data_IF_662948888775
#
_entry.id   IF_662948888775
#
_cell.length_a   1.000
_cell.length_b   1.000
_cell.length_c   1.000
_cell.angle_alpha   90.00
_cell.angle_beta   90.00
_cell.angle_gamma   90.00
#
_symmetry.space_group_name_H-M   'P 1'
#
loop_
_entity.id
_entity.type
_entity.pdbx_description
1 polymer ?
#
# COMPACT_ATOMS: atom_id res chain seq x y z
N UNK A 1 30.15 3.32 -25.13
CA UNK A 1 30.02 4.08 -25.57
C UNK A 1 29.36 4.09 -26.63
N UNK A 2 27.75 4.21 -26.80
CA UNK A 2 26.78 4.10 -28.01
C UNK A 2 25.61 4.36 -27.77
N UNK A 3 25.09 5.33 -27.88
CA UNK A 3 23.44 6.25 -28.01
C UNK A 3 22.92 5.71 -28.69
N UNK A 4 22.01 5.11 -29.08
CA UNK A 4 21.03 4.72 -30.36
C UNK A 4 19.80 5.59 -29.77
N UNK A 5 19.85 6.51 -30.64
CA UNK A 5 18.57 7.39 -30.04
C UNK A 5 17.93 7.33 -31.46
N UNK A 6 16.74 6.65 -30.91
CA UNK A 6 15.50 6.56 -31.56
C UNK A 6 14.61 7.85 -31.36
N UNK A 7 14.66 8.10 -32.81
CA UNK A 7 13.40 9.47 -32.66
C UNK A 7 12.17 8.65 -33.22
N UNK A 8 11.78 8.99 -31.76
CA UNK A 8 10.14 8.33 -32.07
C UNK A 8 9.27 10.29 -32.14
N UNK A 9 8.48 10.07 -33.76
CA UNK A 9 7.74 10.58 -34.11
C UNK A 9 7.05 10.90 -33.50
N UNK A 10 5.93 12.20 -33.22
CA UNK A 10 4.86 12.53 -32.46
C UNK A 10 3.21 11.65 -32.18
N UNK A 11 3.46 10.93 -33.34
CA UNK A 11 2.28 10.11 -33.18
C UNK A 11 2.39 9.01 -32.13
N UNK A 12 3.19 8.64 -31.88
CA UNK A 12 3.98 7.51 -30.98
C UNK A 12 4.56 8.06 -29.65
N UNK A 13 3.96 8.70 -29.14
CA UNK A 13 3.91 9.90 -28.30
C UNK A 13 2.53 10.04 -27.18
N UNK A 14 1.50 9.63 -28.29
CA UNK A 14 -0.29 9.55 -27.77
C UNK A 14 -0.50 8.16 -27.00
N UNK A 15 -0.06 7.09 -27.14
CA UNK A 15 -0.15 5.88 -26.96
C UNK A 15 1.11 5.17 -25.57
N UNK A 16 2.06 5.65 -25.43
CA UNK A 16 3.01 5.53 -24.26
C UNK A 16 1.56 6.25 -22.91
N UNK A 17 0.76 5.50 -22.49
CA UNK A 17 0.56 5.41 -21.47
C UNK A 17 0.97 4.60 -20.98
N UNK A 18 2.05 5.37 -19.98
CA UNK A 18 3.19 5.30 -19.33
C UNK A 18 2.06 4.27 -17.97
N UNK A 19 1.87 2.86 -17.71
CA UNK A 19 1.47 2.50 -16.74
C UNK A 19 2.25 2.97 -15.43
N UNK A 20 1.96 3.79 -14.51
CA UNK A 20 2.27 4.02 -13.59
C UNK A 20 1.99 2.49 -13.11
N UNK A 21 3.72 1.97 -13.45
CA UNK A 21 3.40 0.51 -12.48
C UNK A 21 2.92 0.38 -11.27
N UNK A 22 2.31 -0.86 -11.14
CA UNK A 22 2.93 -2.15 -9.62
C UNK A 22 3.76 -0.78 -8.72
N UNK A 23 3.83 0.13 -8.27
CA UNK A 23 5.15 0.50 -7.17
C UNK A 23 4.78 0.83 -5.91
N UNK A 24 5.03 0.07 -5.51
CA UNK A 24 5.08 0.49 -3.91
C UNK A 24 5.27 2.07 -3.66
N UNK A 25 4.37 3.32 -3.04
CA UNK A 25 4.80 5.05 -3.25
C UNK A 25 4.32 5.25 -4.03
N UNK A 26 3.57 4.46 -4.87
CA UNK A 26 2.81 5.14 -6.28
C UNK A 26 1.24 6.11 -5.71
N UNK A 27 1.26 6.93 -6.14
CA UNK A 27 -0.08 7.54 -5.37
C UNK A 27 -1.05 6.83 -5.81
N UNK A 28 -2.80 7.05 -5.29
CA UNK A 28 -3.93 6.00 -5.97
C UNK A 28 -4.71 7.03 -5.26
N UNK A 29 -6.17 6.32 -5.42
CA UNK A 29 -7.28 7.00 -4.82
C UNK A 29 -8.48 5.76 -4.66
N UNK A 30 -9.24 5.64 -3.55
CA UNK A 30 -9.78 5.09 -3.24
C UNK A 30 -11.10 5.26 -2.08
N UNK A 31 -12.49 5.54 -2.63
CA UNK A 31 -13.83 6.04 -2.27
C UNK A 31 -13.56 7.24 -2.04
N UNK A 32 -12.81 7.92 -3.30
CA UNK A 32 -12.81 9.43 -3.10
C UNK A 32 -11.27 9.82 -2.49
N UNK A 33 -10.72 9.39 -1.75
CA UNK A 33 -9.82 9.42 -0.18
C UNK A 33 -8.33 9.29 -1.39
N UNK A 34 -7.54 10.28 -1.30
CA UNK A 34 -6.11 10.07 -1.89
C UNK A 34 -5.11 8.92 -0.74
N UNK A 35 -4.52 8.17 -1.24
CA UNK A 35 -3.70 7.14 -0.83
C UNK A 35 -2.34 7.02 -1.69
N UNK A 36 -1.69 5.94 -1.09
CA UNK A 36 -0.30 5.29 -1.32
C UNK A 36 -0.51 4.22 -1.71
N UNK A 37 0.17 3.56 -2.70
CA UNK A 37 0.65 2.49 -2.51
C UNK A 37 1.50 1.36 -1.90
N UNK A 38 0.84 0.32 -0.84
CA UNK A 38 1.60 0.47 -0.08
C UNK A 38 1.81 -1.13 -0.32
N UNK A 39 2.59 -2.03 1.30
CA UNK A 39 2.65 -3.47 0.72
C UNK A 39 0.90 -3.93 1.48
N UNK A 40 0.26 -4.38 1.58
CA UNK A 40 -0.93 -4.80 2.54
C UNK A 40 -0.74 -4.79 3.85
N UNK A 41 0.48 -5.54 4.43
CA UNK A 41 1.13 -5.34 5.73
C UNK A 41 1.21 -4.25 6.06
N UNK A 42 1.20 -3.17 5.23
CA UNK A 42 1.66 -2.15 5.78
C UNK A 42 0.45 -0.85 6.05
N UNK A 43 -0.41 -1.55 5.44
CA UNK A 43 -1.93 -0.97 6.07
C UNK A 43 -2.68 -1.14 6.97
N UNK A 44 -2.90 -0.39 8.34
CA UNK A 44 -3.33 -0.91 9.06
C UNK A 44 -4.98 -0.59 9.06
N UNK A 45 -5.79 -0.43 7.98
CA UNK A 45 -7.31 -0.31 7.54
C UNK A 45 -7.39 -1.38 7.02
N UNK A 46 -6.29 -2.28 6.41
CA UNK A 46 -6.62 -3.48 5.97
C UNK A 46 -7.58 -4.45 6.66
N UNK A 47 -7.39 -4.96 8.34
CA UNK A 47 -7.32 -5.80 9.30
C UNK A 47 -9.05 -5.15 9.02
N UNK A 48 -9.40 -4.33 9.43
CA UNK A 48 -10.82 -3.81 9.59
C UNK A 48 -11.49 -4.37 8.05
N UNK A 49 -10.93 -3.91 6.60
CA UNK A 49 -11.33 -4.08 5.15
C UNK A 49 -11.58 -5.91 5.15
N UNK A 50 -10.84 -6.40 5.89
CA UNK A 50 -10.86 -8.01 5.75
C UNK A 50 -11.88 -8.55 6.83
N UNK A 51 -12.67 -7.92 7.67
CA UNK A 51 -13.30 -8.33 8.25
C UNK A 51 -14.95 -7.52 8.22
N UNK A 52 -14.96 -6.94 7.15
CA UNK A 52 -15.91 -6.33 6.61
C UNK A 52 -15.83 -6.82 5.12
N UNK A 53 -15.15 -7.54 4.43
CA UNK A 53 -14.81 -7.80 3.43
C UNK A 53 -14.88 -7.04 2.24
N UNK A 54 -14.15 -5.85 2.32
CA UNK A 54 -14.22 -4.71 1.71
C UNK A 54 -12.95 -4.44 1.31
N UNK A 55 -12.21 -5.04 0.03
CA UNK A 55 -10.61 -5.32 0.13
C UNK A 55 -10.53 -3.38 -1.28
N UNK A 56 -9.26 -3.11 -0.80
CA UNK A 56 -8.82 -2.07 -1.47
C UNK A 56 -8.63 -2.62 -2.78
N UNK A 57 -8.38 -1.14 -3.93
CA UNK A 57 -7.57 -1.19 -4.96
C UNK A 57 -6.55 -2.21 -4.93
N UNK A 58 -6.07 -3.07 -5.47
CA UNK A 58 -4.49 -3.54 -6.16
C UNK A 58 -3.96 -2.64 -6.44
N UNK A 59 -2.90 -2.33 -6.06
CA UNK A 59 -1.86 -1.64 -7.07
C UNK A 59 -1.22 -2.42 -8.22
N UNK A 60 -0.95 -3.01 -7.14
CA UNK A 60 0.51 -4.17 -7.34
C UNK A 60 0.75 -5.49 -7.20
N UNK A 61 1.44 -6.45 -6.87
CA UNK A 61 2.24 -7.48 -6.49
C UNK A 61 3.56 -7.45 -6.58
N UNK A 62 4.28 -7.93 -5.03
CA UNK A 62 5.07 -8.28 -5.47
C UNK A 62 5.82 -9.57 -4.57
N UNK A 63 5.44 -10.56 -5.38
CA UNK A 63 5.78 -11.69 -5.08
C UNK A 63 4.66 -12.17 -4.80
N UNK A 64 4.26 -12.73 -3.80
CA UNK A 64 2.63 -12.91 -3.85
C UNK A 64 2.44 -12.07 -2.81
N UNK A 65 2.83 -11.08 -2.28
CA UNK A 65 2.14 -9.80 -1.06
C UNK A 65 1.72 -9.16 -2.12
N UNK A 66 0.44 -8.52 -1.84
CA UNK A 66 -0.35 -7.14 -2.92
C UNK A 66 0.26 -6.14 -2.24
N UNK A 67 0.40 -5.23 -3.22
CA UNK A 67 0.33 -3.83 -3.16
C UNK A 67 -1.21 -3.73 -3.40
N UNK A 68 -1.85 -2.76 -2.31
CA UNK A 68 -2.88 -2.01 -2.00
C UNK A 68 -2.78 -0.24 -2.19
N UNK A 69 -4.15 -0.01 -2.22
CA UNK A 69 -4.12 1.26 -2.22
C UNK A 69 -4.50 1.96 -1.02
N UNK A 70 -3.69 2.42 0.36
CA UNK A 70 -3.80 2.72 1.62
C UNK A 70 -4.05 4.02 1.87
N UNK A 71 -4.81 4.74 2.18
CA UNK A 71 -5.30 5.92 2.85
C UNK A 71 -5.17 6.24 4.26
N UNK A 72 -4.22 5.64 4.99
CA UNK A 72 -3.56 5.42 6.39
C UNK A 72 -3.11 6.78 6.27
N UNK A 73 -3.15 7.66 7.44
CA UNK A 73 -2.11 8.47 7.44
C UNK A 73 -0.38 8.16 7.85
N UNK A 74 -0.45 7.35 9.00
CA UNK A 74 0.76 6.70 9.16
C UNK A 74 0.84 5.17 8.89
N UNK A 75 1.30 4.49 8.29
CA UNK A 75 1.83 3.35 7.85
C UNK A 75 2.54 1.85 9.02
N UNK A 76 2.21 1.33 9.40
CA UNK A 76 2.83 -0.03 10.34
C UNK A 76 3.64 -0.63 9.29
N UNK A 77 4.60 -1.30 10.20
CA UNK A 77 6.04 -2.04 9.94
C UNK A 77 5.34 -3.23 8.88
N UNK A 78 4.75 -4.34 10.01
CA UNK A 78 3.44 -5.22 9.17
C UNK A 78 2.41 -5.17 10.68
N UNK A 79 1.25 -5.50 9.77
CA UNK A 79 -0.05 -5.73 10.49
C UNK A 79 -0.29 -7.17 11.14
N UNK A 80 0.99 -8.21 10.57
CA UNK A 80 0.59 -9.58 11.09
C UNK A 80 1.13 -9.64 12.69
N UNK A 81 1.73 -8.37 13.28
CA UNK A 81 2.39 -8.50 14.00
C UNK A 81 0.98 -7.73 15.44
N UNK A 82 -0.12 -7.26 14.84
CA UNK A 82 -1.56 -6.42 15.30
C UNK A 82 -2.38 -7.87 15.43
N UNK A 83 -2.28 -8.40 16.76
CA UNK A 83 -3.48 -9.06 16.94
C UNK A 83 -4.98 -8.48 17.82
N UNK A 84 -5.95 -8.86 16.68
CA UNK A 84 -7.33 -8.37 17.18
C UNK A 84 -7.56 -9.36 18.49
N UNK A 85 -7.64 -8.83 19.40
CA UNK A 85 -7.59 -9.98 20.78
C UNK A 85 -9.82 -9.52 20.73
N UNK A 86 -10.32 -11.01 21.05
CA UNK A 86 -12.13 -10.33 20.99
C UNK A 86 -12.45 -10.07 22.58
N UNK A 87 -11.77 -9.98 23.10
CA UNK A 87 -11.94 -9.52 24.48
C UNK A 87 -12.22 -8.26 24.63
N UNK A 88 -11.94 -7.33 23.82
CA UNK A 88 -11.68 -5.65 24.12
C UNK A 88 -11.71 -4.98 22.31
N UNK A 89 -13.26 -4.42 21.77
CA UNK A 89 -12.49 -4.08 20.45
C UNK A 89 -12.14 -2.98 20.23
N UNK A 90 -10.37 -3.73 20.51
CA UNK A 90 -9.17 -2.35 20.51
C UNK A 90 -7.67 -3.13 19.73
N UNK A 91 -7.78 -2.43 18.56
CA UNK A 91 -6.34 -2.57 17.73
C UNK A 91 -5.08 -3.03 19.01
N UNK A 92 -4.10 -3.67 19.37
CA UNK A 92 -3.51 -3.41 20.44
C UNK A 92 -2.50 -3.64 19.23
N UNK A 93 -1.37 -2.63 19.40
CA UNK A 93 -0.29 -2.70 18.73
C UNK A 93 1.42 -2.88 19.88
N UNK A 94 1.38 -4.25 19.59
CA UNK A 94 2.61 -4.70 20.60
C UNK A 94 3.90 -3.95 19.44
N UNK A 95 4.59 -2.74 19.86
CA UNK A 95 6.02 -2.33 20.15
C UNK A 95 5.94 -0.88 20.49
N UNK A 96 5.39 -0.31 20.97
CA UNK A 96 5.75 0.61 22.12
C UNK A 96 6.29 0.01 23.43
N UNK A 97 7.83 -0.44 23.49
CA UNK A 97 8.04 -0.39 24.75
C UNK A 97 7.32 0.45 25.67
N UNK A 98 6.36 0.66 26.53
CA UNK A 98 5.78 1.46 27.47
C UNK A 98 6.86 0.94 28.62
N UNK A 99 7.83 1.91 28.52
CA UNK A 99 9.39 2.03 29.83
C UNK A 99 8.89 0.80 30.52
N UNK A 100 10.10 -0.45 30.43
CA UNK A 100 10.40 -0.55 31.56
C UNK A 100 10.58 0.00 32.68
N UNK A 101 10.00 -0.18 33.82
CA UNK A 101 10.35 0.81 34.62
C UNK A 101 11.80 0.84 35.77
N UNK A 102 12.02 2.18 35.67
CA UNK A 102 12.94 2.18 36.76
C UNK A 102 12.08 3.18 37.86
#
# INVERSE_FOLDING_TARGET
>A
MLRAALALGPVLLCCLKITTADIEGAPCVRDGYNGTCVLSKRCETLILDYKQKKFPPVCGLRGKEPIVCCTDCELVDNIDKIYLSRKFDRLEKKNKKSWDGT
#
